data_IF_549360003313
#
_entry.id   IF_549360003313
#
_cell.length_a   1.000
_cell.length_b   1.000
_cell.length_c   1.000
_cell.angle_alpha   90.00
_cell.angle_beta   90.00
_cell.angle_gamma   90.00
#
_symmetry.space_group_name_H-M   'P 1'
#
loop_
_entity.id
_entity.type
_entity.pdbx_description
1 polymer ?
#
# COMPACT_ATOMS: atom_id res chain seq x y z
N UNK A 1 12.05 14.85 -34.88
CA UNK A 1 11.60 14.79 -33.10
C UNK A 1 10.93 13.89 -32.48
N UNK A 2 11.31 12.67 -32.77
CA UNK A 2 10.78 11.33 -32.25
C UNK A 2 10.64 11.52 -30.61
N UNK A 3 9.48 11.67 -30.55
CA UNK A 3 8.84 12.71 -28.82
C UNK A 3 9.29 11.18 -28.14
N UNK A 4 9.78 11.95 -26.67
CA UNK A 4 9.86 11.51 -25.20
C UNK A 4 8.39 11.40 -24.98
N UNK A 5 7.70 10.42 -25.00
CA UNK A 5 6.37 9.91 -24.51
C UNK A 5 6.91 8.66 -23.43
N UNK A 6 6.67 9.95 -22.04
CA UNK A 6 6.86 9.23 -20.71
C UNK A 6 6.17 7.63 -20.78
N UNK A 7 4.94 7.86 -21.51
CA UNK A 7 3.90 6.66 -20.93
C UNK A 7 4.84 5.59 -21.64
N UNK A 8 4.81 5.79 -22.68
CA UNK A 8 5.50 4.58 -23.53
C UNK A 8 6.86 3.78 -22.89
N UNK A 9 7.73 4.94 -21.98
CA UNK A 9 8.57 4.38 -21.18
C UNK A 9 8.31 3.77 -19.98
N UNK A 10 7.11 3.99 -19.44
CA UNK A 10 6.60 3.64 -18.08
C UNK A 10 5.94 2.27 -18.57
N UNK A 11 5.13 1.99 -19.72
CA UNK A 11 4.91 1.00 -19.81
C UNK A 11 5.60 -0.12 -20.60
N UNK A 12 6.75 -0.13 -21.24
CA UNK A 12 7.66 -0.72 -21.46
C UNK A 12 8.61 -1.11 -20.75
N UNK A 13 8.48 -0.90 -19.25
CA UNK A 13 8.95 -0.99 -17.83
C UNK A 13 8.74 -2.44 -17.31
N UNK A 14 9.51 -3.67 -17.17
CA UNK A 14 9.25 -4.50 -16.13
C UNK A 14 9.91 -4.50 -14.69
N UNK A 15 10.54 -3.32 -14.95
CA UNK A 15 11.05 -3.50 -13.64
C UNK A 15 11.32 -1.97 -12.58
N UNK A 16 11.31 -1.71 -11.65
CA UNK A 16 11.66 0.09 -11.54
C UNK A 16 12.22 0.94 -12.64
N UNK A 17 11.62 1.58 -13.20
CA UNK A 17 11.74 2.46 -14.40
C UNK A 17 12.25 4.22 -13.29
N UNK A 18 13.31 4.52 -12.56
CA UNK A 18 13.08 4.78 -11.35
C UNK A 18 13.76 6.27 -12.18
N UNK A 19 14.25 6.93 -13.16
CA UNK A 19 13.96 7.87 -13.99
C UNK A 19 13.00 8.27 -14.39
N UNK A 20 12.48 7.44 -15.23
CA UNK A 20 10.92 7.87 -16.16
C UNK A 20 9.90 7.83 -14.37
N UNK A 21 9.69 7.11 -13.23
CA UNK A 21 9.26 7.09 -12.43
C UNK A 21 9.26 8.57 -12.14
N UNK A 22 10.35 9.07 -11.87
CA UNK A 22 10.17 10.56 -11.08
C UNK A 22 10.21 11.82 -12.09
N UNK A 23 10.41 11.49 -13.21
CA UNK A 23 9.88 12.19 -14.12
C UNK A 23 8.22 12.39 -14.32
N UNK A 24 7.66 11.30 -14.16
CA UNK A 24 6.50 11.48 -13.69
C UNK A 24 5.49 12.29 -12.65
N UNK A 25 6.69 12.10 -11.36
CA UNK A 25 6.20 12.54 -10.49
C UNK A 25 5.98 14.01 -10.32
N UNK A 26 7.33 14.51 -11.22
CA UNK A 26 7.32 15.65 -11.47
C UNK A 26 6.44 16.76 -12.75
N UNK A 27 6.23 15.84 -13.49
CA UNK A 27 5.56 16.05 -14.37
C UNK A 27 4.31 15.43 -14.55
N UNK A 28 3.01 15.18 -13.95
CA UNK A 28 2.43 14.16 -13.81
C UNK A 28 0.83 14.22 -15.02
N UNK A 29 0.78 15.40 -15.42
CA UNK A 29 0.16 16.02 -16.77
C UNK A 29 0.33 15.39 -17.56
N UNK A 30 1.67 14.72 -17.99
CA UNK A 30 2.10 14.28 -18.80
C UNK A 30 1.37 12.07 -19.60
N UNK A 31 1.42 11.94 -18.60
CA UNK A 31 0.41 10.21 -18.07
C UNK A 31 -0.52 10.52 -17.45
N UNK A 32 -1.36 11.87 -16.46
CA UNK A 32 -2.74 11.82 -16.12
C UNK A 32 -3.39 11.05 -16.69
N UNK A 33 -3.80 11.56 -18.26
CA UNK A 33 -4.97 11.36 -19.00
C UNK A 33 -4.99 9.91 -19.22
N UNK A 34 -4.07 9.52 -19.34
CA UNK A 34 -3.61 7.82 -19.87
C UNK A 34 -4.20 6.92 -18.94
N UNK A 35 -3.41 7.42 -17.63
CA UNK A 35 -3.54 6.58 -16.63
C UNK A 35 -5.03 6.50 -16.28
N UNK A 36 -5.53 8.06 -16.08
CA UNK A 36 -6.80 7.76 -15.74
C UNK A 36 -7.89 6.89 -16.65
N UNK A 37 -7.51 6.90 -18.13
CA UNK A 37 -8.54 6.12 -18.86
C UNK A 37 -8.66 4.70 -18.47
N UNK A 38 -6.76 4.02 -18.28
CA UNK A 38 -6.72 2.84 -18.16
C UNK A 38 -7.20 2.38 -16.78
N UNK A 39 -7.27 2.75 -15.83
CA UNK A 39 -8.11 3.39 -14.23
C UNK A 39 -9.42 2.85 -14.94
N UNK A 40 -10.19 3.36 -15.72
CA UNK A 40 -11.63 3.45 -16.21
C UNK A 40 -12.07 2.31 -16.50
N UNK A 41 -10.86 1.75 -17.34
CA UNK A 41 -11.19 0.61 -18.53
C UNK A 41 -11.19 0.06 -17.75
N UNK A 42 -10.12 -0.89 -16.72
CA UNK A 42 -9.61 -1.72 -16.06
C UNK A 42 -10.86 -1.71 -14.71
N UNK A 43 -11.48 -1.15 -14.20
CA UNK A 43 -12.43 -1.11 -13.47
C UNK A 43 -13.64 -1.27 -14.00
N UNK A 44 -13.77 -0.58 -15.27
CA UNK A 44 -14.99 -1.11 -15.97
C UNK A 44 -15.36 -2.70 -16.72
N UNK A 45 -14.12 -4.10 -16.43
CA UNK A 45 -13.58 -5.19 -16.39
C UNK A 45 -13.03 -5.65 -17.93
N UNK A 46 -11.95 -4.46 -18.24
CA UNK A 46 -11.35 -4.17 -19.45
C UNK A 46 -10.60 -5.20 -19.14
N UNK A 47 -9.96 -6.26 -20.10
CA UNK A 47 -8.55 -6.60 -19.74
C UNK A 47 -7.34 -5.62 -20.44
N UNK A 48 -6.48 -5.41 -19.81
CA UNK A 48 -5.31 -4.16 -20.08
C UNK A 48 -4.06 -5.52 -20.89
N UNK A 49 -3.31 -4.77 -22.03
CA UNK A 49 -2.13 -5.09 -22.40
C UNK A 49 -1.32 -5.44 -21.35
N UNK A 50 0.18 -5.95 -21.33
CA UNK A 50 1.23 -5.87 -20.45
C UNK A 50 1.77 -4.76 -20.40
N UNK A 51 2.08 -3.83 -21.58
CA UNK A 51 2.13 -2.11 -21.24
C UNK A 51 1.42 -1.03 -20.94
N UNK A 52 0.34 -1.25 -21.50
CA UNK A 52 -1.08 -0.97 -20.27
C UNK A 52 -0.94 -1.08 -18.91
N UNK A 53 -0.90 -1.82 -18.39
CA UNK A 53 -0.83 -2.88 -17.28
C UNK A 53 0.35 -2.10 -16.21
N UNK A 54 1.34 -1.96 -17.05
CA UNK A 54 2.57 -0.91 -16.31
C UNK A 54 2.54 0.27 -16.82
N UNK A 55 1.71 0.60 -17.20
CA UNK A 55 1.65 2.18 -17.43
C UNK A 55 0.47 2.38 -15.93
N UNK A 56 -0.07 1.30 -16.29
CA UNK A 56 -1.47 1.55 -15.05
C UNK A 56 -0.50 1.83 -13.66
N UNK A 57 0.34 0.72 -13.75
CA UNK A 57 0.55 0.57 -12.03
C UNK A 57 1.59 1.53 -11.66
N UNK A 58 2.79 1.87 -12.27
CA UNK A 58 3.82 2.90 -12.74
C UNK A 58 3.16 4.82 -12.07
N UNK A 59 2.04 4.49 -13.23
CA UNK A 59 1.52 5.78 -13.09
C UNK A 59 0.61 5.96 -12.10
N UNK A 60 -0.36 5.23 -11.54
CA UNK A 60 -0.75 5.30 -10.58
C UNK A 60 0.25 5.71 -9.10
N UNK A 61 1.42 5.42 -8.91
CA UNK A 61 2.13 5.89 -8.07
C UNK A 61 2.57 7.14 -8.04
N UNK A 62 2.93 7.28 -9.47
CA UNK A 62 3.34 8.48 -9.57
C UNK A 62 1.92 9.85 -9.34
N UNK A 63 0.59 9.47 -9.99
CA UNK A 63 -0.31 10.27 -9.47
C UNK A 63 -0.83 10.22 -8.05
N UNK A 64 -0.18 9.45 -7.57
CA UNK A 64 -0.46 9.14 -5.98
C UNK A 64 0.54 10.29 -5.35
N UNK A 65 1.70 10.23 -5.41
CA UNK A 65 3.18 10.94 -5.07
C UNK A 65 2.90 12.61 -5.32
N UNK A 66 2.05 12.87 -6.46
CA UNK A 66 1.39 14.07 -7.36
C UNK A 66 0.10 15.04 -6.57
N UNK A 67 -0.39 14.00 -5.99
CA UNK A 67 -1.22 14.02 -5.24
C UNK A 67 -2.92 14.35 -6.07
N UNK A 68 -2.52 13.67 -7.07
CA UNK A 68 -3.87 14.05 -8.06
C UNK A 68 -5.22 13.17 -8.01
N UNK A 69 -5.97 13.70 -7.22
CA UNK A 69 -7.31 13.51 -6.68
C UNK A 69 -8.48 13.10 -7.38
N UNK A 70 -8.19 13.51 -8.99
CA UNK A 70 -8.93 12.80 -10.07
C UNK A 70 -8.74 11.77 -10.11
N UNK A 71 -7.74 10.61 -10.09
CA UNK A 71 -7.40 9.33 -10.06
C UNK A 71 -8.34 8.57 -8.64
N UNK A 72 -8.59 8.90 -7.66
CA UNK A 72 -9.92 8.18 -6.27
C UNK A 72 -10.68 7.46 -6.47
N UNK A 73 -11.13 8.02 -7.55
CA UNK A 73 -12.83 6.91 -7.99
C UNK A 73 -12.25 6.74 -9.10
N UNK A 74 -11.78 6.55 -9.78
CA UNK A 74 -11.57 5.49 -10.70
C UNK A 74 -10.42 4.30 -10.05
N UNK A 75 -9.73 4.43 -8.89
CA UNK A 75 -9.14 3.44 -8.39
C UNK A 75 -10.01 2.68 -7.27
N UNK A 76 -10.77 3.44 -6.80
CA UNK A 76 -11.90 2.99 -6.34
C UNK A 76 -12.82 1.72 -6.90
N UNK A 77 -12.72 2.45 -7.83
CA UNK A 77 -13.65 1.39 -9.04
C UNK A 77 -12.76 0.04 -9.25
N UNK A 78 -11.73 0.40 -9.80
CA UNK A 78 -10.60 -0.79 -10.06
C UNK A 78 -11.04 -1.59 -8.96
N UNK A 79 -10.80 -1.41 -7.59
CA UNK A 79 -10.49 -1.96 -5.91
C UNK A 79 -11.99 -3.05 -5.76
N UNK A 80 -12.99 -3.00 -6.83
CA UNK A 80 -14.35 -3.84 -7.11
C UNK A 80 -14.51 -4.93 -7.62
N UNK A 81 -13.11 -4.99 -8.63
CA UNK A 81 -12.87 -5.81 -9.81
C UNK A 81 -12.12 -7.23 -8.85
N UNK A 82 -12.12 -8.61 -9.00
CA UNK A 82 -12.05 -9.71 -8.54
C UNK A 82 -10.38 -9.76 -8.48
N UNK A 83 -9.89 -10.62 -6.91
CA UNK A 83 -8.41 -10.39 -6.33
C UNK A 83 -7.54 -11.15 -7.53
N UNK A 84 -8.07 -11.57 -9.10
CA UNK A 84 -7.05 -11.86 -10.19
C UNK A 84 -6.72 -10.79 -11.08
N UNK A 85 -8.25 -10.15 -11.31
CA UNK A 85 -7.52 -8.93 -12.15
C UNK A 85 -6.56 -7.62 -10.96
N UNK A 86 -6.71 -7.94 -9.57
CA UNK A 86 -6.29 -6.95 -8.98
C UNK A 86 -4.54 -7.62 -8.69
N UNK A 87 -4.14 -9.09 -8.79
CA UNK A 87 -3.11 -9.46 -8.49
C UNK A 87 -2.03 -8.84 -10.01
N UNK A 88 -3.00 -9.56 -11.31
CA UNK A 88 -2.32 -9.11 -12.42
C UNK A 88 -1.60 -7.39 -12.15
N UNK A 89 -3.04 -6.18 -12.30
CA UNK A 89 -2.59 -5.28 -12.04
C UNK A 89 -1.97 -4.61 -11.09
N UNK A 90 -1.95 -4.92 -9.70
CA UNK A 90 -1.16 -4.62 -8.32
C UNK A 90 -0.07 -5.30 -8.05
N UNK A 91 -0.24 -6.49 -8.03
CA UNK A 91 0.62 -7.57 -7.76
C UNK A 91 0.77 -7.31 -6.04
N UNK A 92 1.88 -7.17 -5.85
CA UNK A 92 2.39 -7.16 -4.28
C UNK A 92 2.38 -5.52 -3.62
N UNK A 93 1.89 -4.48 -4.67
CA UNK A 93 1.81 -3.38 -4.15
C UNK A 93 -0.20 -3.46 -3.48
N UNK A 94 -0.70 -4.29 -3.64
CA UNK A 94 -2.18 -3.90 -2.91
C UNK A 94 -1.84 -4.42 -2.02
N UNK A 95 -0.79 -5.19 -0.94
CA UNK A 95 -0.62 -5.27 0.49
C UNK A 95 0.48 -4.39 1.13
N UNK A 96 1.37 -3.47 0.55
CA UNK A 96 2.19 -2.42 0.50
C UNK A 96 2.07 -1.47 0.47
N UNK A 97 1.63 -0.79 -0.50
CA UNK A 97 1.64 0.40 -0.87
C UNK A 97 -0.24 1.47 -0.69
N UNK A 98 -0.78 0.30 -1.22
CA UNK A 98 -2.08 0.56 -1.52
C UNK A 98 -2.69 1.63 -0.29
N UNK A 99 -2.61 1.29 1.02
CA UNK A 99 -3.07 2.80 2.00
C UNK A 99 -2.84 3.90 1.70
N UNK A 100 -1.38 4.14 1.23
CA UNK A 100 -0.26 5.29 0.78
C UNK A 100 -0.93 6.15 -0.44
N UNK A 101 -1.10 5.13 -1.12
CA UNK A 101 -2.19 5.33 -2.48
C UNK A 101 -3.80 5.88 -2.41
N UNK A 102 -4.28 4.99 -1.51
CA UNK A 102 -5.24 6.00 -1.27
C UNK A 102 -5.67 7.17 -0.57
N UNK A 103 -4.64 7.32 0.58
CA UNK A 103 -4.72 8.59 1.36
C UNK A 103 -3.89 9.70 0.42
N UNK A 104 -3.05 9.43 -0.44
CA UNK A 104 -2.66 10.61 -0.92
C UNK A 104 -3.96 10.89 -2.57
N UNK A 105 -4.68 10.49 -2.64
CA UNK A 105 -5.80 10.26 -3.69
C UNK A 105 -6.37 10.77 -3.60
N UNK A 106 -6.76 10.63 -2.13
CA UNK A 106 -8.39 10.99 -1.30
C UNK A 106 -8.65 12.49 -1.66
N UNK A 107 -9.79 12.20 -2.27
CA UNK A 107 -10.70 13.80 -2.45
C UNK A 107 -11.35 14.91 -2.10
N UNK A 108 -11.48 14.29 -0.80
CA UNK A 108 -12.10 14.90 0.69
C UNK A 108 -13.57 14.32 1.26
N UNK A 109 -14.12 13.61 -0.12
CA UNK A 109 -14.97 12.86 0.13
C UNK A 109 -15.21 11.24 0.83
N UNK A 110 -15.52 11.12 1.90
CA UNK A 110 -15.13 9.18 2.35
C UNK A 110 -15.97 8.46 1.65
N UNK A 111 -17.30 9.04 1.93
CA UNK A 111 -18.62 8.69 1.15
C UNK A 111 -17.95 7.03 0.33
N UNK A 112 -17.20 7.56 -0.94
CA UNK A 112 -17.32 6.00 -1.36
C UNK A 112 -16.32 5.41 -1.12
N UNK A 113 -15.11 5.73 -0.48
CA UNK A 113 -14.23 4.60 0.41
C UNK A 113 -14.79 3.86 1.50
N UNK A 114 -15.85 4.59 2.12
CA UNK A 114 -16.96 4.11 3.15
C UNK A 114 -17.73 2.68 2.58
N UNK A 115 -18.11 3.24 1.22
CA UNK A 115 -19.18 2.34 0.31
C UNK A 115 -18.27 1.14 -0.12
N UNK A 116 -16.93 1.09 -0.36
CA UNK A 116 -15.73 -0.08 -0.58
C UNK A 116 -15.95 -0.84 0.60
N UNK A 117 -15.37 -0.02 1.56
CA UNK A 117 -15.59 -0.86 3.15
C UNK A 117 -16.48 -1.44 3.37
N UNK A 118 -17.69 -1.43 3.35
CA UNK A 118 -18.95 -1.82 3.70
C UNK A 118 -19.30 -2.99 2.42
N UNK A 119 -18.81 -2.80 0.74
CA UNK A 119 -19.00 -4.02 0.03
C UNK A 119 -19.05 -5.54 0.45
N UNK A 120 -19.44 -5.99 0.58
CA UNK A 120 -19.64 -7.72 1.39
C UNK A 120 -18.65 -8.73 -0.09
N UNK A 121 -18.39 -8.24 -1.22
CA UNK A 121 -17.94 -8.47 -2.12
C UNK A 121 -16.86 -8.96 -2.94
N UNK A 122 -16.28 -7.59 -2.00
CA UNK A 122 -14.58 -7.27 -2.32
C UNK A 122 -13.54 -8.04 -1.65
N UNK A 123 -12.78 -8.58 -2.12
CA UNK A 123 -11.70 -8.89 -1.59
C UNK A 123 -10.83 -8.13 -0.01
N UNK A 124 -10.85 -9.29 0.76
CA UNK A 124 -10.43 -8.70 2.53
C UNK A 124 -9.14 -8.32 2.53
N UNK A 125 -8.31 -8.29 1.55
CA UNK A 125 -6.97 -7.50 1.61
C UNK A 125 -7.20 -6.07 1.38
N UNK A 126 -7.81 -5.97 0.06
CA UNK A 126 -8.09 -4.48 0.10
C UNK A 126 -9.43 -3.85 0.92
N UNK A 127 -9.94 -4.71 1.54
CA UNK A 127 -10.89 -4.33 2.74
C UNK A 127 -9.62 -3.47 3.82
N UNK A 128 -9.06 -4.69 3.92
CA UNK A 128 -8.09 -3.98 5.42
C UNK A 128 -7.01 -2.65 4.73
N UNK A 129 -6.36 -2.59 3.94
CA UNK A 129 -5.92 -1.32 2.95
C UNK A 129 -7.11 -0.19 3.37
N UNK A 130 -7.93 -0.26 3.11
CA UNK A 130 -9.09 0.96 2.86
C UNK A 130 -9.22 1.27 4.00
N UNK A 131 -9.33 0.76 4.96
CA UNK A 131 -9.62 0.50 6.15
C UNK A 131 -8.20 1.37 7.08
N UNK A 132 -6.97 0.86 6.66
CA UNK A 132 -6.03 1.60 7.43
C UNK A 132 -5.74 3.15 6.65
N UNK A 133 -6.25 3.12 5.54
CA UNK A 133 -5.77 4.37 4.64
C UNK A 133 -6.98 5.46 5.10
N UNK A 134 -8.09 5.39 5.83
CA UNK A 134 -9.42 5.44 6.62
C UNK A 134 -8.93 5.98 7.75
N UNK A 135 -8.02 4.93 8.59
CA UNK A 135 -7.56 5.40 9.88
C UNK A 135 -6.29 6.45 10.07
N UNK A 136 -5.73 6.41 8.67
CA UNK A 136 -4.54 7.42 8.74
C UNK A 136 -5.62 8.58 8.47
N UNK A 137 -6.08 8.28 7.56
CA UNK A 137 -7.12 9.83 6.77
C UNK A 137 -7.93 10.94 8.07
N UNK A 138 -8.07 9.80 8.91
CA UNK A 138 -8.87 10.27 10.73
C UNK A 138 -8.10 11.07 11.07
N UNK A 139 -6.70 10.26 11.36
CA UNK A 139 -5.78 11.13 12.08
C UNK A 139 -4.71 12.06 11.60
N UNK A 140 -5.16 12.08 10.11
CA UNK A 140 -4.29 13.23 9.55
C UNK A 140 -5.67 14.63 9.56
N UNK A 141 -6.64 14.21 9.88
CA UNK A 141 -7.76 15.12 10.14
C UNK A 141 -8.78 15.45 8.69
N UNK A 142 -8.09 14.69 7.82
CA UNK A 142 -9.13 14.62 6.53
C UNK A 142 -10.41 13.91 6.52
N UNK A 143 -10.60 12.93 7.38
CA UNK A 143 -11.66 12.46 7.61
C UNK A 143 -12.24 12.70 9.38
N UNK A 144 -13.58 12.78 9.34
CA UNK A 144 -14.03 13.71 10.21
C UNK A 144 -14.57 11.76 11.60
N UNK A 145 -13.72 12.15 12.56
CA UNK A 145 -13.62 10.82 13.31
C UNK A 145 -14.84 10.01 13.90
N UNK A 146 -16.12 10.91 13.59
CA UNK A 146 -17.36 10.41 13.80
C UNK A 146 -18.09 9.46 12.87
N UNK A 147 -17.85 10.33 11.76
CA UNK A 147 -17.71 9.44 10.27
C UNK A 147 -17.58 8.59 10.15
N UNK A 148 -15.60 7.99 10.56
CA UNK A 148 -15.64 6.77 10.62
C UNK A 148 -16.15 6.01 11.60
N UNK A 149 -15.93 6.58 13.08
CA UNK A 149 -17.36 5.88 13.72
C UNK A 149 -18.09 4.71 13.81
N UNK A 150 -18.83 5.73 12.98
CA UNK A 150 -20.56 5.18 12.22
C UNK A 150 -20.22 4.50 11.33
N UNK A 151 -19.61 4.71 10.15
CA UNK A 151 -19.05 3.05 9.08
C UNK A 151 -18.69 2.30 9.79
N UNK A 152 -17.66 1.85 11.05
CA UNK A 152 -17.45 1.12 11.89
C UNK A 152 -17.66 0.19 12.27
N UNK A 153 -18.98 0.57 12.96
CA UNK A 153 -20.55 0.16 13.60
C UNK A 153 -21.12 -0.04 12.44
N UNK A 154 -21.47 0.21 11.36
CA UNK A 154 -21.85 -0.64 10.18
C UNK A 154 -21.45 -1.84 9.31
N UNK A 155 -20.00 -1.57 9.11
CA UNK A 155 -18.95 -2.60 9.16
C UNK A 155 -19.52 -4.27 10.10
N UNK A 156 -19.24 -3.86 11.65
CA UNK A 156 -19.87 -4.89 12.82
C UNK A 156 -21.03 -5.21 12.33
N UNK A 157 -22.32 -4.40 12.33
CA UNK A 157 -23.70 -4.30 12.32
C UNK A 157 -23.89 -5.67 10.86
N UNK A 158 -23.17 -5.02 9.91
CA UNK A 158 -23.97 -6.04 8.35
C UNK A 158 -22.81 -7.36 8.57
N UNK A 159 -21.68 -7.41 9.19
CA UNK A 159 -20.44 -8.51 9.48
C UNK A 159 -20.00 -8.63 7.53
N UNK A 160 -19.35 -7.71 7.53
CA UNK A 160 -19.18 -7.27 5.80
C UNK A 160 -17.81 -8.08 5.55
N UNK A 161 -17.23 -8.79 6.59
CA UNK A 161 -15.71 -9.25 6.21
C UNK A 161 -15.92 -11.15 6.61
N UNK A 162 -15.10 -11.54 5.68
CA UNK A 162 -15.34 -12.91 6.05
C UNK A 162 -14.52 -13.28 7.88
N UNK A 163 -15.44 -14.22 8.41
CA UNK A 163 -15.35 -14.32 10.23
C UNK A 163 -13.66 -14.98 10.22
N UNK A 164 -12.82 -14.53 10.81
CA UNK A 164 -11.38 -14.92 11.11
C UNK A 164 -10.55 -14.43 10.25
N UNK A 165 -10.90 -13.73 8.81
CA UNK A 165 -9.72 -13.49 7.74
C UNK A 165 -9.14 -11.73 8.23
N UNK A 166 -8.88 -11.20 7.37
CA UNK A 166 -7.63 -10.14 7.67
C UNK A 166 -8.94 -8.72 7.53
N UNK A 167 -10.03 -8.64 6.83
CA UNK A 167 -10.70 -7.70 6.98
C UNK A 167 -11.61 -7.62 8.60
N UNK A 168 -11.64 -8.43 9.54
CA UNK A 168 -12.06 -8.08 11.12
C UNK A 168 -10.76 -7.92 11.71
N UNK A 169 -9.49 -7.89 11.22
CA UNK A 169 -8.14 -6.98 11.59
C UNK A 169 -8.08 -5.63 11.60
N UNK A 170 -8.26 -5.69 10.47
CA UNK A 170 -8.32 -4.04 9.68
C UNK A 170 -9.50 -3.23 10.27
N UNK A 171 -10.64 -4.10 10.92
CA UNK A 171 -11.77 -3.58 11.49
C UNK A 171 -10.97 -2.90 12.67
N UNK A 172 -10.58 -3.78 13.33
CA UNK A 172 -9.96 -3.70 14.80
C UNK A 172 -8.97 -2.70 14.37
N UNK A 173 -8.13 -2.68 13.92
CA UNK A 173 -6.59 -1.60 13.92
C UNK A 173 -7.07 -0.24 13.21
N UNK A 174 -8.37 -0.54 12.71
CA UNK A 174 -9.18 1.35 12.62
C UNK A 174 -9.45 1.56 13.72
N UNK A 175 -10.22 0.68 15.02
CA UNK A 175 -10.88 0.98 15.81
C UNK A 175 -9.76 0.92 16.78
N UNK A 176 -8.92 0.90 16.91
CA UNK A 176 -7.95 1.08 17.58
C UNK A 176 -6.93 2.84 17.12
N UNK A 177 -6.71 2.71 16.31
CA UNK A 177 -5.97 3.55 15.34
C UNK A 177 -6.56 4.92 15.60
N UNK A 178 -7.90 4.75 15.15
CA UNK A 178 -8.93 6.19 15.15
C UNK A 178 -9.06 6.92 16.50
N UNK A 179 -8.72 5.65 17.68
CA UNK A 179 -9.41 5.78 18.82
C UNK A 179 -10.80 5.76 19.41
N UNK A 180 -11.47 5.12 18.43
CA UNK A 180 -12.72 4.71 18.61
C UNK A 180 -13.04 4.15 20.12
N UNK A 181 -12.85 4.45 21.05
CA UNK A 181 -12.63 3.46 22.22
C UNK A 181 -14.57 3.51 22.56
N UNK A 182 -15.47 4.18 22.13
CA UNK A 182 -17.07 3.60 22.29
C UNK A 182 -17.55 1.93 21.74
N UNK A 183 -15.82 2.08 20.96
CA UNK A 183 -16.17 0.25 19.88
C UNK A 183 -15.64 -0.85 20.64
N UNK A 184 -15.20 -0.21 21.81
CA UNK A 184 -14.54 -1.65 22.25
C UNK A 184 -15.16 -2.78 22.58
N UNK A 185 -16.13 -2.37 23.53
CA UNK A 185 -17.15 -3.89 23.97
C UNK A 185 -17.73 -4.66 22.53
N UNK A 186 -17.69 -3.68 21.57
CA UNK A 186 -17.74 -4.71 20.15
C UNK A 186 -16.98 -5.46 19.57
N UNK A 187 -15.31 -4.67 19.61
CA UNK A 187 -14.18 -5.43 19.25
C UNK A 187 -14.39 -6.73 20.50
N UNK A 188 -14.78 -6.55 21.68
CA UNK A 188 -14.81 -8.04 22.90
C UNK A 188 -15.85 -8.94 22.47
N UNK A 189 -16.95 -8.59 21.83
CA UNK A 189 -18.07 -9.34 21.35
C UNK A 189 -17.29 -10.39 20.18
N UNK A 190 -16.35 -9.54 18.34
CA UNK A 190 -16.20 -10.45 17.69
C UNK A 190 -14.98 -11.46 18.18
N UNK A 191 -13.96 -11.04 19.36
CA UNK A 191 -12.98 -11.78 19.98
C UNK A 191 -14.06 -12.81 20.39
N UNK A 192 -15.16 -12.99 21.34
CA UNK A 192 -15.92 -13.82 22.12
C UNK A 192 -16.78 -14.50 21.33
N UNK A 193 -17.50 -14.02 19.97
CA UNK A 193 -17.92 -14.89 19.28
C UNK A 193 -16.64 -15.52 17.55
N UNK A 194 -15.45 -15.56 17.99
CA UNK A 194 -14.70 -16.18 16.98
C UNK A 194 -14.05 -15.37 15.46
N UNK A 195 -14.96 -14.10 15.52
CA UNK A 195 -14.86 -13.17 14.24
C UNK A 195 -13.02 -12.45 14.45
N UNK A 196 -12.55 -12.33 15.31
CA UNK A 196 -11.26 -11.64 15.54
C UNK A 196 -10.91 -13.12 16.91
N UNK A 197 -9.95 -13.55 16.37
CA UNK A 197 -8.98 -14.83 16.39
C UNK A 197 -7.50 -14.41 17.26
N UNK A 198 -6.67 -14.83 18.25
CA UNK A 198 -5.55 -14.58 18.91
C UNK A 198 -4.59 -14.77 17.95
N UNK A 199 -4.83 -15.68 16.91
CA UNK A 199 -3.46 -16.00 15.65
C UNK A 199 -3.18 -14.97 15.04
N UNK A 200 -4.36 -14.08 14.08
CA UNK A 200 -4.32 -13.10 13.25
C UNK A 200 -3.94 -11.50 14.19
N UNK A 201 -4.44 -11.47 15.90
CA UNK A 201 -4.65 -10.40 16.40
C UNK A 201 -4.44 -10.15 17.87
N UNK A 202 -3.31 -9.37 18.20
CA UNK A 202 -3.27 -9.06 19.70
C UNK A 202 -4.00 -8.65 20.42
N UNK A 203 -4.86 -9.02 21.54
CA UNK A 203 -5.69 -8.01 22.35
C UNK A 203 -4.76 -6.80 23.54
N UNK A 204 -3.07 -7.20 23.60
CA UNK A 204 -2.48 -6.45 24.22
C UNK A 204 -2.25 -5.45 23.85
N UNK A 205 -1.70 -5.66 21.85
CA UNK A 205 -1.23 -4.25 21.01
C UNK A 205 -2.67 -3.51 21.03
N UNK A 206 -3.93 -4.17 20.73
CA UNK A 206 -5.38 -3.43 20.64
C UNK A 206 -5.38 -2.43 21.67
N UNK A 207 -5.76 -2.82 23.03
CA UNK A 207 -5.64 -2.00 24.23
C UNK A 207 -4.70 -0.86 24.69
N UNK A 208 -3.59 -1.09 23.72
CA UNK A 208 -2.12 -0.11 23.67
C UNK A 208 -1.90 0.49 22.60
N UNK A 209 -2.91 0.29 21.27
CA UNK A 209 -3.03 1.37 20.61
C UNK A 209 -3.99 2.16 20.95
N UNK A 210 -5.28 1.74 20.74
CA UNK A 210 -6.40 2.61 21.21
C UNK A 210 -6.02 3.68 22.57
N UNK A 211 -5.57 3.47 23.63
CA UNK A 211 -5.17 4.21 24.48
C UNK A 211 -3.87 5.42 24.13
N UNK A 212 -3.56 4.85 23.09
CA UNK A 212 -1.94 5.80 22.82
C UNK A 212 -3.31 7.12 21.84
N UNK A 213 -4.13 6.46 21.22
CA UNK A 213 -4.72 7.12 19.74
C UNK A 213 -5.41 8.22 20.73
N UNK A 214 -5.87 7.96 22.11
CA UNK A 214 -6.91 8.78 23.04
C UNK A 214 -6.37 9.63 23.68
N UNK A 215 -4.77 9.09 24.22
CA UNK A 215 -4.51 10.05 25.03
C UNK A 215 -2.99 10.87 24.59
N UNK A 216 -2.67 10.63 23.56
CA UNK A 216 -1.08 11.00 22.45
C UNK A 216 -1.97 11.48 21.25
N UNK A 217 -3.27 12.27 20.71
CA UNK A 217 -3.12 12.10 19.22
C UNK A 217 -2.56 12.75 18.67
N UNK A 218 -1.22 13.30 19.01
CA UNK A 218 -0.41 13.48 18.19
C UNK A 218 0.58 12.47 17.74
N UNK A 219 1.08 11.46 18.46
CA UNK A 219 2.01 10.36 18.51
C UNK A 219 1.29 9.52 17.28
N UNK A 220 2.24 9.36 16.68
CA UNK A 220 2.37 8.75 14.84
C UNK A 220 2.73 7.48 14.75
N UNK A 221 3.27 6.85 16.18
CA UNK A 221 4.40 5.58 15.77
C UNK A 221 3.72 4.70 15.68
N UNK A 222 2.17 4.37 15.98
CA UNK A 222 1.45 3.11 15.27
C UNK A 222 1.19 3.28 13.77
N UNK A 223 0.91 4.50 13.22
CA UNK A 223 0.73 4.62 11.69
C UNK A 223 2.29 4.47 10.98
N UNK A 224 3.14 5.14 12.16
CA UNK A 224 4.59 4.70 11.21
C UNK A 224 5.28 3.20 11.08
N UNK A 225 4.75 2.39 12.23
CA UNK A 225 5.00 1.14 12.54
C UNK A 225 4.42 -0.02 11.55
N UNK A 226 3.07 0.82 11.17
CA UNK A 226 2.49 0.01 10.06
C UNK A 226 2.66 1.02 8.59
N UNK A 227 3.65 1.57 8.50
CA UNK A 227 3.79 2.35 7.06
C UNK A 227 2.73 3.23 6.57
N UNK A 228 1.02 3.64 7.22
CA UNK A 228 0.86 4.33 7.49
C UNK A 228 1.00 5.96 6.75
N UNK A 229 0.99 6.41 5.95
CA UNK A 229 1.33 7.56 5.14
C UNK A 229 0.96 8.44 4.05
N UNK A 230 1.10 9.43 3.92
CA UNK A 230 1.09 9.56 2.38
C UNK A 230 2.18 8.85 1.03
N UNK A 231 1.92 8.38 0.08
CA UNK A 231 3.29 7.77 -0.75
C UNK A 231 3.87 9.20 -1.28
N UNK A 232 5.08 9.72 -0.72
CA UNK A 232 6.21 11.22 -1.06
C UNK A 232 6.75 10.81 -2.44
N UNK A 233 7.41 9.73 -1.70
CA UNK A 233 8.90 9.13 -2.84
C UNK A 233 8.33 7.61 -3.21
N UNK A 234 7.29 7.40 -4.67
CA UNK A 234 7.13 5.98 -5.35
C UNK A 234 8.34 5.68 -5.54
N UNK A 235 9.74 6.12 -6.10
CA UNK A 235 10.50 5.36 -6.20
C UNK A 235 11.27 4.00 -4.87
N UNK A 236 11.11 4.94 -3.91
CA UNK A 236 11.93 4.24 -2.58
C UNK A 236 10.47 3.11 -2.30
N UNK A 237 9.36 3.24 -1.98
CA UNK A 237 8.13 2.75 -2.14
C UNK A 237 8.13 1.44 -3.00
N UNK A 238 8.59 1.36 -4.35
CA UNK A 238 8.43 0.36 -5.06
C UNK A 238 9.95 -0.07 -5.33
N UNK A 239 11.00 -0.15 -4.28
CA UNK A 239 12.68 -0.32 -4.82
C UNK A 239 12.35 -1.66 -4.23
N UNK A 240 11.28 -2.65 -4.33
CA UNK A 240 11.48 -4.02 -4.20
C UNK A 240 10.68 -4.40 -5.50
N UNK A 241 10.57 -3.55 -6.62
CA UNK A 241 10.46 -3.90 -7.59
C UNK A 241 11.38 -4.11 -9.05
N UNK A 242 12.98 -3.39 -8.03
CA UNK A 242 14.01 -3.46 -9.23
C UNK A 242 14.48 -4.39 -9.45
N UNK A 243 15.08 -4.89 -10.73
CA UNK A 243 15.52 -6.24 -11.57
C UNK A 243 16.89 -6.19 -10.30
N UNK A 244 16.35 -7.96 -9.90
CA UNK A 244 17.26 -8.60 -9.25
C UNK A 244 17.12 -8.42 -7.65
N UNK A 245 15.75 -7.86 -6.89
CA UNK A 245 15.15 -7.51 -6.06
C UNK A 245 15.13 -8.76 -5.28
N UNK A 246 15.12 -9.14 -3.63
CA UNK A 246 15.16 -10.15 -3.51
C UNK A 246 15.94 -11.32 -3.65
N UNK A 247 17.05 -11.39 -4.72
CA UNK A 247 17.99 -12.03 -5.30
C UNK A 247 19.05 -12.90 -4.23
N UNK A 248 18.93 -13.66 -3.57
CA UNK A 248 20.48 -14.02 -3.18
C UNK A 248 22.25 -13.22 -3.39
N UNK A 249 22.81 -12.04 -2.21
CA UNK A 249 23.70 -11.53 -2.74
C UNK A 249 24.95 -12.37 -3.35
N UNK A 250 25.27 -13.02 -4.61
CA UNK A 250 25.98 -13.65 -4.79
C UNK A 250 27.06 -13.21 -4.37
N UNK A 251 28.02 -14.05 -3.33
CA UNK A 251 29.73 -13.44 -2.92
C UNK A 251 30.07 -13.67 -4.21
N UNK A 252 30.93 -13.15 -5.18
CA UNK A 252 31.77 -13.28 -6.21
C UNK A 252 33.36 -14.28 -6.04
N UNK A 253 33.23 -13.98 -4.43
CA UNK A 253 34.40 -14.41 -3.80
C UNK A 253 34.09 -15.59 -2.81
N UNK A 254 33.33 -16.41 -2.59
CA UNK A 254 32.82 -17.78 -2.21
C UNK A 254 34.21 -18.41 -1.77
N UNK A 255 34.62 -19.08 -3.40
CA UNK A 255 35.96 -19.63 -3.19
C UNK A 255 37.18 -19.34 -2.79
N UNK A 256 37.63 -17.98 -2.48
CA UNK A 256 38.38 -17.46 -2.46
C UNK A 256 38.98 -17.48 -0.75
N UNK A 257 40.07 -18.47 -0.35
CA UNK A 257 40.54 -18.04 1.44
C UNK A 257 40.38 -16.77 1.56
N UNK A 258 40.66 -16.63 2.85
CA UNK A 258 41.13 -15.71 3.82
C UNK A 258 42.47 -15.19 3.42
N UNK A 259 43.30 -15.85 3.25
CA UNK A 259 44.70 -16.01 3.46
C UNK A 259 44.85 -16.18 1.74
N UNK A 260 44.32 -16.17 0.78
CA UNK A 260 44.99 -16.30 -0.78
C UNK A 260 45.31 -14.98 -1.31
N UNK A 261 46.10 -15.03 -2.55
CA UNK A 261 46.47 -14.03 -3.24
C UNK A 261 44.89 -13.18 -3.58
N UNK A 262 44.81 -11.84 -3.69
CA UNK A 262 43.64 -11.02 -3.89
C UNK A 262 42.90 -11.02 -4.60
N UNK A 263 42.16 -11.75 -5.49
CA UNK A 263 41.62 -11.63 -6.82
C UNK A 263 41.78 -10.13 -7.66
N UNK A 264 41.78 -9.09 -7.13
CA UNK A 264 42.23 -7.67 -7.50
C UNK A 264 43.38 -7.50 -8.09
N UNK A 265 44.39 -8.37 -7.88
CA UNK A 265 45.35 -8.12 -8.45
C UNK A 265 46.37 -7.46 -7.87
N UNK A 266 45.99 -7.31 -6.70
CA UNK A 266 47.49 -6.08 -5.29
C UNK A 266 47.90 -7.43 -5.23
N UNK A 267 48.32 -8.03 -5.17
CA UNK A 267 49.53 -9.57 -4.81
C UNK A 267 49.48 -9.84 -3.03
N UNK A 268 48.45 -8.74 -2.45
CA UNK A 268 48.24 -9.04 -0.62
C UNK A 268 46.83 -9.85 -0.67
N UNK A 269 47.06 -10.77 0.69
CA UNK A 269 46.29 -11.54 0.95
C UNK A 269 45.17 -11.32 1.12
N UNK A 270 43.84 -11.91 0.92
CA UNK A 270 42.49 -11.20 0.32
C UNK A 270 41.97 -10.46 2.26
N UNK A 271 42.54 -11.13 2.71
CA UNK A 271 42.01 -10.37 4.14
C UNK A 271 42.66 -9.07 4.80
N UNK A 272 43.70 -8.33 3.61
CA UNK A 272 44.67 -7.89 4.06
C UNK A 272 44.22 -6.69 2.79
N UNK A 273 43.10 -6.79 1.92
CA UNK A 273 42.59 -6.14 0.46
C UNK A 273 41.53 -6.04 0.68
N UNK A 274 40.56 -6.64 -0.02
CA UNK A 274 39.17 -6.63 -0.78
C UNK A 274 38.21 -7.45 0.64
N UNK A 275 38.76 -8.23 1.65
CA UNK A 275 38.19 -8.21 2.51
C UNK A 275 38.07 -7.52 4.06
N UNK A 276 39.03 -6.95 3.79
CA UNK A 276 39.25 -5.55 5.34
C UNK A 276 39.69 -4.50 4.81
N UNK A 277 39.05 -4.20 3.62
CA UNK A 277 38.95 -2.87 3.19
C UNK A 277 37.62 -2.12 3.69
#
# INVERSE_FOLDING_TARGET
>A
MLGDDLALRLGASDFLPEAALREAVAEPGRIAGEVLRLLDAAGGGAELTDEEANLLFWGLHALAAARDARAYRPLLRLLRQDGETLADLLGDAAGTTLPQVLASLYDGDPEPLFTLVLDSTIDDLVRNEALAATAFLVRDGRIPAEAAAEMLIRFDDKRVAVEGDIGWVGWEEAVALTGASGLAPRVEAARRDGRLTRDVSDPAWFRAALRRAQTRPGDRRDLDERGLGYLDDPVAALAWTEEGAGEPVTNPFRDVGRNDPCPCGSGRKFKKCCLGA
#
